data_IF_872171695493
#
_entry.id   IF_872171695493
#
_cell.length_a   1.000
_cell.length_b   1.000
_cell.length_c   1.000
_cell.angle_alpha   90.00
_cell.angle_beta   90.00
_cell.angle_gamma   90.00
#
_symmetry.space_group_name_H-M   'P 1'
#
loop_
_entity.id
_entity.type
_entity.pdbx_description
1 polymer ?
#
# COMPACT_ATOMS: atom_id res chain seq x y z
N UNK A 1 34.66 17.52 -7.93
CA UNK A 1 34.21 16.52 -6.57
C UNK A 1 34.65 15.29 -7.41
N UNK A 2 34.21 14.46 -6.51
CA UNK A 2 33.96 12.97 -6.48
C UNK A 2 32.35 12.00 -6.83
N UNK A 3 31.92 11.44 -7.63
CA UNK A 3 30.58 10.93 -7.20
C UNK A 3 30.26 9.63 -7.69
N UNK A 4 30.23 8.63 -7.90
CA UNK A 4 29.92 7.29 -8.09
C UNK A 4 28.68 7.38 -9.17
N UNK A 5 29.07 7.23 -10.16
CA UNK A 5 28.54 6.70 -11.68
C UNK A 5 27.89 5.37 -11.80
N UNK A 6 26.41 5.16 -12.00
CA UNK A 6 26.02 3.87 -12.14
C UNK A 6 24.80 4.19 -13.40
N UNK A 7 25.41 3.38 -14.63
CA UNK A 7 24.93 2.87 -15.21
C UNK A 7 23.51 1.62 -16.00
N UNK A 8 22.89 1.67 -15.59
CA UNK A 8 21.93 0.60 -15.55
C UNK A 8 20.44 0.51 -16.50
N UNK A 9 20.31 -0.64 -17.46
CA UNK A 9 19.43 -1.00 -17.78
C UNK A 9 17.59 -2.18 -16.88
N UNK A 10 16.64 -1.48 -17.63
CA UNK A 10 15.46 -2.67 -16.99
C UNK A 10 14.34 -2.65 -18.49
N UNK A 11 14.07 -4.02 -18.69
CA UNK A 11 13.52 -4.61 -19.77
C UNK A 11 12.40 -3.74 -19.31
N UNK A 12 11.14 -3.55 -18.27
CA UNK A 12 10.13 -2.88 -18.12
C UNK A 12 10.24 -2.52 -16.63
N UNK A 13 9.57 -1.43 -16.08
CA UNK A 13 9.30 -0.94 -14.66
C UNK A 13 8.09 -0.18 -14.72
N UNK A 14 7.55 -0.34 -13.26
CA UNK A 14 6.89 0.71 -12.74
C UNK A 14 7.16 1.29 -11.59
N UNK A 15 7.62 2.80 -11.76
CA UNK A 15 8.12 3.55 -10.38
C UNK A 15 6.28 4.08 -9.82
N UNK A 16 6.05 3.57 -8.93
CA UNK A 16 4.42 3.52 -8.43
C UNK A 16 4.49 4.66 -8.25
N UNK A 17 3.39 5.85 -8.58
CA UNK A 17 2.82 7.57 -8.34
C UNK A 17 2.24 6.69 -6.95
N UNK A 18 2.60 7.88 -5.88
CA UNK A 18 2.21 6.75 -4.45
C UNK A 18 0.71 8.04 -4.21
N UNK A 19 0.39 8.70 -5.08
CA UNK A 19 -0.61 9.76 -5.24
C UNK A 19 -1.73 8.93 -6.29
N UNK A 20 -1.87 8.29 -6.81
CA UNK A 20 -2.20 7.03 -7.60
C UNK A 20 -3.36 5.87 -6.99
N UNK A 21 -4.78 6.44 -7.16
CA UNK A 21 -5.51 5.32 -6.32
C UNK A 21 -6.27 3.82 -6.82
N UNK A 22 -6.73 4.75 -8.31
CA UNK A 22 -7.52 3.65 -9.29
C UNK A 22 -6.05 3.08 -9.89
N UNK A 23 -5.82 3.15 -11.25
CA UNK A 23 -4.72 2.82 -11.88
C UNK A 23 -3.58 3.26 -11.35
N UNK A 24 -2.43 2.17 -11.48
CA UNK A 24 -1.31 2.60 -10.76
C UNK A 24 -0.39 3.07 -11.96
N UNK A 25 -0.10 3.98 -11.49
CA UNK A 25 0.74 4.95 -12.77
C UNK A 25 2.38 4.85 -12.29
N UNK A 26 2.56 5.49 -12.99
CA UNK A 26 4.26 5.34 -12.80
C UNK A 26 4.83 6.73 -13.46
N UNK A 27 5.58 7.16 -12.30
CA UNK A 27 6.67 7.98 -12.82
C UNK A 27 7.77 7.87 -13.91
N UNK A 28 8.26 8.87 -14.91
CA UNK A 28 9.07 8.82 -16.14
C UNK A 28 10.95 7.84 -15.74
N UNK A 29 10.90 8.59 -14.32
CA UNK A 29 12.04 8.26 -13.56
C UNK A 29 11.88 7.12 -12.59
N UNK A 30 12.76 6.39 -12.05
CA UNK A 30 12.78 6.47 -10.42
C UNK A 30 12.32 7.44 -9.36
N UNK A 31 11.85 7.66 -8.70
CA UNK A 31 11.69 8.65 -7.53
C UNK A 31 13.10 8.31 -6.88
N UNK A 32 13.58 9.58 -6.16
CA UNK A 32 15.04 9.47 -5.63
C UNK A 32 15.00 8.63 -4.42
N UNK A 33 13.73 8.61 -3.31
CA UNK A 33 13.67 7.44 -2.31
C UNK A 33 14.04 6.12 -2.83
N UNK A 34 13.06 5.85 -3.80
CA UNK A 34 13.09 4.33 -4.66
C UNK A 34 14.78 3.96 -5.06
N UNK A 35 15.38 5.13 -5.55
CA UNK A 35 17.12 4.58 -5.80
C UNK A 35 17.82 4.28 -4.48
N UNK A 36 17.54 5.18 -3.94
CA UNK A 36 18.47 5.65 -2.19
C UNK A 36 18.02 4.27 -1.46
N UNK A 37 16.88 3.68 -1.31
CA UNK A 37 16.32 2.44 -0.93
C UNK A 37 16.39 1.36 -1.71
N UNK A 38 16.82 0.80 -3.02
CA UNK A 38 17.60 0.21 -3.86
C UNK A 38 19.36 -0.10 -3.74
N UNK A 39 19.72 1.12 -3.88
CA UNK A 39 21.01 1.36 -3.17
C UNK A 39 21.46 0.37 -1.54
N UNK A 40 20.85 1.12 -0.50
CA UNK A 40 20.65 0.69 0.86
C UNK A 40 20.46 -0.55 0.80
N UNK A 41 19.57 -1.18 0.28
CA UNK A 41 19.27 -3.05 0.35
C UNK A 41 20.35 -3.67 -0.92
N UNK A 42 20.67 -3.17 -1.57
CA UNK A 42 22.31 -3.37 -2.56
C UNK A 42 23.46 -3.59 -1.86
N UNK A 43 23.87 -2.46 -0.73
CA UNK A 43 24.73 -2.71 0.14
C UNK A 43 24.27 -3.37 1.89
N UNK A 44 23.48 -3.46 1.82
CA UNK A 44 22.95 -4.75 2.98
C UNK A 44 23.11 -3.59 4.27
N UNK A 45 22.89 -2.37 4.37
CA UNK A 45 22.46 -1.46 4.68
C UNK A 45 21.42 -1.67 6.16
N UNK A 46 22.04 -1.08 7.43
CA UNK A 46 20.52 -1.21 8.64
C UNK A 46 20.84 0.32 9.29
N UNK A 47 21.41 0.72 8.60
CA UNK A 47 21.28 2.87 9.04
C UNK A 47 20.74 3.17 7.66
N UNK A 48 20.58 4.51 7.77
CA UNK A 48 20.71 5.38 6.74
C UNK A 48 21.97 6.40 6.95
N UNK A 49 22.27 6.28 5.38
CA UNK A 49 23.29 6.40 4.93
C UNK A 49 23.07 7.46 3.87
N UNK A 50 23.37 9.07 4.43
CA UNK A 50 23.10 10.03 3.66
C UNK A 50 23.67 10.11 2.08
N UNK A 51 22.60 10.54 1.37
CA UNK A 51 23.28 10.69 -0.27
C UNK A 51 22.76 11.73 -0.91
N UNK A 52 22.98 12.27 -1.88
CA UNK A 52 22.09 12.83 -2.82
C UNK A 52 22.65 12.41 -4.25
N UNK A 53 21.35 12.29 -4.94
CA UNK A 53 21.18 11.68 -6.36
C UNK A 53 20.70 12.78 -7.25
N UNK A 54 21.40 12.71 -8.73
CA UNK A 54 21.37 13.01 -9.81
C UNK A 54 20.70 11.63 -10.74
N UNK A 55 19.50 11.83 -11.46
CA UNK A 55 19.33 10.64 -12.13
C UNK A 55 18.44 11.41 -13.38
N UNK A 56 19.09 10.40 -14.47
CA UNK A 56 18.89 10.90 -16.00
C UNK A 56 18.46 9.30 -16.42
N UNK A 57 17.83 9.66 -17.61
CA UNK A 57 17.89 8.38 -18.69
C UNK A 57 16.63 8.46 -19.51
N UNK A 58 16.70 7.45 -20.29
CA UNK A 58 15.40 7.73 -21.18
C UNK A 58 14.66 6.64 -21.24
N UNK A 59 13.53 5.78 -21.70
CA UNK A 59 13.01 4.99 -21.97
C UNK A 59 12.12 4.93 -23.49
N UNK A 60 11.81 3.67 -24.00
CA UNK A 60 11.45 3.87 -25.50
C UNK A 60 9.92 3.59 -25.47
N UNK A 61 8.83 3.17 -24.73
CA UNK A 61 8.00 3.63 -24.93
C UNK A 61 6.91 3.28 -23.57
N UNK A 62 6.17 3.87 -23.19
CA UNK A 62 4.99 3.33 -21.95
C UNK A 62 3.61 3.01 -22.81
N UNK A 63 3.09 1.61 -22.05
CA UNK A 63 1.86 1.19 -22.23
C UNK A 63 1.41 1.00 -20.72
N UNK A 64 0.17 0.14 -21.26
CA UNK A 64 -1.43 0.01 -20.19
C UNK A 64 -1.38 -1.31 -20.05
N UNK A 65 -0.99 -1.87 -19.03
CA UNK A 65 -1.38 -3.47 -18.62
C UNK A 65 -2.89 -3.42 -18.20
N UNK A 66 -3.79 -4.16 -18.70
CA UNK A 66 -5.22 -4.43 -17.92
C UNK A 66 -4.89 -5.06 -16.92
N UNK A 67 -5.60 -5.21 -15.79
CA UNK A 67 -5.94 -6.07 -14.79
C UNK A 67 -7.04 -6.35 -14.32
N UNK A 68 -7.35 -7.50 -13.41
CA UNK A 68 -8.76 -7.40 -12.67
C UNK A 68 -8.68 -7.08 -11.40
N UNK A 69 -9.34 -6.05 -10.94
CA UNK A 69 -8.82 -5.64 -9.28
C UNK A 69 -10.18 -6.35 -9.22
N UNK A 70 -10.15 -6.82 -7.50
CA UNK A 70 -10.84 -7.84 -6.85
C UNK A 70 -11.17 -7.00 -5.48
N UNK A 71 -12.46 -6.43 -5.40
CA UNK A 71 -13.15 -5.99 -4.62
C UNK A 71 -14.03 -6.57 -3.82
N UNK A 72 -13.39 -6.82 -2.68
CA UNK A 72 -14.31 -7.40 -1.29
C UNK A 72 -15.49 -6.14 -0.51
N UNK A 73 -17.09 -6.50 -0.76
CA UNK A 73 -17.55 -5.66 0.03
C UNK A 73 -17.79 -6.35 1.24
N UNK A 74 -17.99 -4.78 2.09
CA UNK A 74 -17.72 -5.05 4.28
C UNK A 74 -19.12 -5.97 4.23
N UNK A 75 -20.42 -6.15 3.50
CA UNK A 75 -21.14 -6.35 3.57
C UNK A 75 -21.88 -7.19 3.07
N UNK A 76 -21.94 -8.53 3.48
CA UNK A 76 -22.88 -9.62 2.75
C UNK A 76 -24.96 -8.94 2.35
N UNK A 77 -25.14 -7.94 2.93
CA UNK A 77 -26.32 -7.81 2.54
C UNK A 77 -26.99 -7.22 1.30
N UNK A 78 -25.52 -7.59 0.37
CA UNK A 78 -26.30 -6.89 -0.61
C UNK A 78 -26.23 -8.25 -1.60
N UNK A 79 -27.33 -9.06 -1.48
CA UNK A 79 -27.22 -10.37 -1.69
C UNK A 79 -27.38 -10.58 -3.26
N UNK A 80 -27.57 -9.38 -3.84
CA UNK A 80 -28.19 -8.61 -5.48
C UNK A 80 -27.20 -8.89 -6.70
N UNK A 81 -26.18 -8.58 -6.06
CA UNK A 81 -24.92 -8.30 -7.51
C UNK A 81 -23.33 -8.60 -6.96
N UNK A 82 -22.77 -8.75 -8.06
CA UNK A 82 -21.57 -9.34 -7.93
C UNK A 82 -21.31 -10.53 -7.82
N UNK A 83 -19.77 -11.27 -7.26
CA UNK A 83 -20.25 -12.69 -7.54
C UNK A 83 -19.70 -13.05 -5.91
N UNK A 84 -20.64 -14.10 -5.19
CA UNK A 84 -20.50 -14.55 -3.52
C UNK A 84 -19.31 -15.57 -3.98
N UNK A 85 -18.51 -15.50 -3.03
CA UNK A 85 -17.40 -16.37 -2.87
C UNK A 85 -17.52 -17.25 -1.26
N UNK A 86 -16.59 -18.18 -1.05
CA UNK A 86 -16.12 -18.43 0.02
C UNK A 86 -14.12 -18.55 0.06
N UNK A 87 -14.23 -17.31 0.99
CA UNK A 87 -12.68 -17.06 1.30
C UNK A 87 -11.83 -18.71 1.81
N UNK A 88 -10.64 -19.02 1.53
CA UNK A 88 -9.87 -20.01 2.24
C UNK A 88 -9.52 -19.92 3.89
N UNK A 89 -9.54 -18.44 3.48
CA UNK A 89 -8.76 -17.92 5.22
C UNK A 89 -10.33 -16.87 5.36
N UNK A 90 -10.62 -16.57 6.16
CA UNK A 90 -11.43 -15.30 6.68
C UNK A 90 -10.81 -14.22 7.23
N UNK A 91 -9.93 -14.12 7.50
CA UNK A 91 -9.05 -13.09 8.00
C UNK A 91 -8.06 -12.67 6.65
N UNK A 92 -8.22 -12.98 5.81
CA UNK A 92 -7.04 -12.25 4.86
C UNK A 92 -8.24 -12.18 3.65
N UNK A 93 -8.40 -10.82 2.77
CA UNK A 93 -8.65 -10.42 1.79
C UNK A 93 -7.67 -10.87 0.36
N UNK A 94 -7.67 -12.04 -0.26
CA UNK A 94 -6.84 -12.74 -1.13
C UNK A 94 -7.45 -13.16 -2.06
N UNK A 95 -6.54 -13.23 -3.35
CA UNK A 95 -7.23 -14.17 -4.44
C UNK A 95 -7.42 -15.47 -4.43
N UNK A 96 -7.69 -16.05 -3.30
CA UNK A 96 -7.80 -17.71 -2.80
C UNK A 96 -8.89 -17.64 -2.27
N UNK A 97 -9.85 -17.71 -3.16
CA UNK A 97 -11.58 -18.12 -3.07
C UNK A 97 -11.86 -19.29 -3.46
N UNK A 98 -13.17 -19.35 -3.81
CA UNK A 98 -13.84 -20.53 -4.10
C UNK A 98 -15.26 -19.75 -4.63
N UNK A 99 -15.82 -19.42 -5.95
CA UNK A 99 -16.28 -19.13 -6.86
C UNK A 99 -17.64 -19.45 -6.25
N UNK A 100 -19.08 -19.25 -5.72
CA UNK A 100 -20.33 -20.25 -5.24
C UNK A 100 -21.13 -19.74 -6.47
N UNK A 101 -21.74 -18.71 -6.44
CA UNK A 101 -22.19 -18.12 -7.34
C UNK A 101 -22.18 -16.61 -8.26
N UNK A 102 -22.58 -16.24 -9.10
CA UNK A 102 -22.71 -15.23 -9.50
C UNK A 102 -24.52 -14.20 -9.79
N UNK A 103 -24.02 -13.10 -9.50
CA UNK A 103 -25.84 -12.26 -9.68
C UNK A 103 -25.66 -12.24 -11.40
N UNK A 104 -27.02 -12.64 -11.96
CA UNK A 104 -26.79 -12.16 -13.62
C UNK A 104 -27.35 -10.88 -14.02
N UNK A 105 -28.23 -10.53 -13.13
CA UNK A 105 -28.28 -8.85 -13.42
C UNK A 105 -27.70 -7.86 -12.35
N UNK A 106 -27.80 -6.60 -12.22
CA UNK A 106 -26.98 -5.59 -11.57
C UNK A 106 -27.76 -5.63 -10.56
N UNK A 107 -29.06 -5.49 -10.54
CA UNK A 107 -30.20 -5.33 -9.85
C UNK A 107 -31.22 -6.51 -9.26
N UNK A 108 -32.02 -7.27 -8.46
CA UNK A 108 -33.03 -7.82 -8.40
C UNK A 108 -32.66 -9.34 -8.24
N UNK A 109 -30.94 -9.51 -8.29
CA UNK A 109 -30.75 -11.34 -7.84
C UNK A 109 -30.66 -11.47 -6.44
N UNK A 110 -30.64 -12.73 -6.35
CA UNK A 110 -30.70 -12.99 -4.91
C UNK A 110 -30.10 -14.47 -4.03
N UNK A 111 -28.83 -14.93 -4.03
CA UNK A 111 -28.07 -15.46 -3.80
C UNK A 111 -29.28 -16.55 -2.85
N UNK A 112 -29.32 -16.66 -1.16
CA UNK A 112 -30.38 -16.83 -0.74
C UNK A 112 -31.76 -17.62 -1.52
N UNK A 113 -32.64 -16.99 -1.96
CA UNK A 113 -33.43 -17.33 -2.53
C UNK A 113 -33.13 -18.09 -3.87
N UNK A 114 -32.21 -17.99 -4.62
CA UNK A 114 -31.74 -18.24 -5.95
C UNK A 114 -32.45 -17.48 -7.44
N UNK A 115 -32.60 -16.33 -7.31
CA UNK A 115 -33.50 -15.47 -8.11
C UNK A 115 -32.38 -14.55 -9.29
N UNK A 116 -32.51 -14.92 -10.04
CA UNK A 116 -31.55 -14.56 -11.14
C UNK A 116 -30.27 -14.88 -10.90
N UNK A 117 -29.42 -16.05 -10.55
CA UNK A 117 -28.27 -16.43 -10.21
C UNK A 117 -27.83 -17.10 -10.86
N UNK A 118 -25.99 -17.16 -11.64
CA UNK A 118 -25.91 -18.39 -11.81
C UNK A 118 -24.54 -19.27 -10.68
N UNK A 119 -25.17 -20.55 -10.65
CA UNK A 119 -24.23 -21.27 -9.47
C UNK A 119 -23.00 -21.90 -10.16
N UNK A 120 -22.36 -22.25 -9.20
CA UNK A 120 -20.75 -22.80 -9.53
C UNK A 120 -20.76 -23.68 -8.55
N UNK A 121 -20.92 -23.43 -7.59
CA UNK A 121 -20.88 -24.47 -6.55
C UNK A 121 -21.94 -24.54 -5.49
N UNK A 122 -22.75 -25.83 -5.82
CA UNK A 122 -24.29 -25.72 -4.96
C UNK A 122 -24.10 -26.47 -3.58
N UNK A 123 -22.92 -26.81 -3.64
CA UNK A 123 -22.94 -27.41 -1.74
C UNK A 123 -22.22 -26.14 -1.19
N UNK A 124 -21.67 -25.10 -1.50
CA UNK A 124 -21.08 -23.93 -0.90
C UNK A 124 -22.24 -23.44 -0.97
N UNK A 125 -23.30 -23.11 -1.64
CA UNK A 125 -24.26 -22.23 -1.57
C UNK A 125 -25.47 -22.64 -0.87
N UNK A 126 -25.47 -24.12 -0.26
CA UNK A 126 -26.21 -24.46 0.28
C UNK A 126 -25.98 -24.47 1.98
N UNK A 127 -24.40 -24.34 2.00
CA UNK A 127 -23.94 -23.87 2.95
C UNK A 127 -24.47 -22.26 3.59
N UNK A 128 -24.26 -21.41 2.50
CA UNK A 128 -24.35 -20.09 2.50
C UNK A 128 -25.89 -19.78 2.99
N UNK A 129 -26.48 -20.82 2.53
CA UNK A 129 -28.32 -20.62 3.27
C UNK A 129 -28.59 -21.01 4.15
N UNK A 130 -28.02 -22.23 4.59
CA UNK A 130 -27.73 -22.79 5.53
C UNK A 130 -27.28 -21.87 6.81
N UNK A 131 -26.51 -20.89 6.57
CA UNK A 131 -26.23 -20.23 8.03
C UNK A 131 -26.95 -18.92 8.04
N UNK A 132 -27.41 -18.88 6.55
CA UNK A 132 -28.77 -17.35 6.96
C UNK A 132 -29.92 -18.02 7.39
N UNK A 133 -30.09 -18.76 7.46
CA UNK A 133 -31.79 -19.52 7.83
C UNK A 133 -31.14 -19.70 9.36
N UNK A 134 -29.71 -19.96 10.15
CA UNK A 134 -29.44 -20.85 11.27
C UNK A 134 -29.55 -19.15 11.92
N UNK A 135 -29.32 -17.91 11.26
CA UNK A 135 -28.95 -16.84 11.45
C UNK A 135 -30.58 -16.34 11.92
N UNK A 136 -31.28 -16.70 11.09
CA UNK A 136 -33.05 -16.08 11.21
C UNK A 136 -33.21 -17.05 12.74
N UNK A 137 -33.05 -18.34 12.80
CA UNK A 137 -33.36 -19.17 14.12
C UNK A 137 -32.72 -18.44 15.40
N UNK A 138 -31.30 -17.75 15.46
CA UNK A 138 -30.68 -17.47 16.23
C UNK A 138 -31.23 -16.06 16.60
N UNK A 139 -31.69 -15.39 15.91
CA UNK A 139 -32.27 -13.88 16.25
C UNK A 139 -33.61 -14.07 16.86
N UNK A 140 -34.67 -14.66 16.09
CA UNK A 140 -35.66 -15.77 17.13
C UNK A 140 -35.67 -16.04 18.55
N UNK A 141 -34.34 -16.97 18.67
CA UNK A 141 -34.35 -17.05 19.95
C UNK A 141 -33.57 -16.62 21.03
N UNK A 142 -32.72 -15.53 20.27
CA UNK A 142 -32.47 -14.23 21.12
C UNK A 142 -33.55 -12.81 21.62
N UNK A 143 -34.52 -12.97 20.87
CA UNK A 143 -35.68 -11.90 21.01
C UNK A 143 -36.78 -12.46 21.81
N UNK A 144 -36.96 -14.11 21.92
CA UNK A 144 -37.79 -14.56 22.81
C UNK A 144 -36.96 -15.01 23.90
N UNK A 145 -36.84 -16.66 23.95
CA UNK A 145 -36.34 -17.36 24.89
C UNK A 145 -35.41 -16.94 26.26
N UNK A 146 -34.45 -16.40 24.99
CA UNK A 146 -32.73 -15.73 25.84
C UNK A 146 -33.42 -14.18 26.24
N UNK A 147 -34.09 -13.39 26.54
CA UNK A 147 -34.68 -12.29 26.43
C UNK A 147 -35.23 -12.74 27.72
N UNK A 148 -36.16 -13.83 28.02
CA UNK A 148 -37.37 -14.04 29.01
C UNK A 148 -36.18 -14.40 30.48
N UNK A 149 -35.39 -15.54 30.18
CA UNK A 149 -34.60 -15.89 30.60
C UNK A 149 -33.32 -14.40 31.47
N UNK A 150 -32.83 -13.92 30.87
CA UNK A 150 -32.01 -12.73 31.05
C UNK A 150 -32.99 -11.61 32.13
N UNK A 151 -34.46 -11.41 31.79
CA UNK A 151 -35.32 -10.82 32.74
C UNK A 151 -35.78 -11.79 33.24
N UNK A 152 -35.86 -12.82 33.79
CA UNK A 152 -35.88 -13.79 34.84
C UNK A 152 -34.40 -13.47 35.65
N UNK A 153 -33.52 -13.46 35.45
CA UNK A 153 -32.12 -13.32 35.73
C UNK A 153 -32.20 -12.06 36.57
N UNK A 154 -32.63 -11.06 35.80
CA UNK A 154 -32.83 -9.65 36.28
C UNK A 154 -33.65 -9.22 37.38
N UNK A 155 -34.87 -10.13 37.48
CA UNK A 155 -35.89 -10.20 38.85
C UNK A 155 -35.50 -10.71 39.76
N UNK A 156 -34.90 -11.79 40.05
CA UNK A 156 -34.29 -12.53 41.05
C UNK A 156 -32.49 -11.73 41.60
N UNK A 157 -32.02 -11.22 40.76
CA UNK A 157 -30.93 -10.15 41.33
C UNK A 157 -31.66 -8.64 42.07
N UNK A 158 -32.50 -8.01 41.58
CA UNK A 158 -33.36 -7.19 42.26
C UNK A 158 -34.06 -7.73 43.80
N UNK A 159 -34.79 -9.09 43.78
CA UNK A 159 -35.82 -9.30 44.94
C UNK A 159 -34.51 -9.95 45.99
N UNK A 160 -33.81 -10.37 45.69
CA UNK A 160 -32.01 -10.54 46.83
C UNK A 160 -31.09 -9.34 46.95
N UNK A 161 -31.26 -8.25 45.55
CA UNK A 161 -30.88 -7.28 46.65
C UNK A 161 -31.82 -6.16 47.60
N UNK A 162 -33.25 -6.30 47.48
CA UNK A 162 -34.07 -5.83 48.25
C UNK A 162 -34.42 -6.79 49.61
N UNK A 163 -34.12 -8.21 50.09
CA UNK A 163 -34.05 -9.15 50.59
C UNK A 163 -32.35 -8.85 51.44
N UNK A 164 -31.60 -8.35 50.73
CA UNK A 164 -30.20 -7.96 51.45
C UNK A 164 -30.31 -6.67 52.13
N UNK A 165 -31.00 -6.32 52.27
CA UNK A 165 -31.10 -4.51 52.82
C UNK A 165 -31.95 -4.72 53.99
N UNK A 166 -33.15 -5.85 54.01
CA UNK A 166 -33.76 -6.12 55.73
C UNK A 166 -32.88 -6.79 56.49
N UNK A 167 -31.72 -7.48 56.12
CA UNK A 167 -30.81 -8.09 56.79
C UNK A 167 -29.80 -8.11 57.64
N UNK A 168 -29.30 -8.20 59.28
CA UNK A 168 -28.23 -7.69 59.67
C UNK A 168 -27.06 -8.07 59.04
N UNK A 169 -25.98 -8.05 58.33
CA UNK A 169 -24.63 -7.62 58.16
C UNK A 169 -23.73 -8.99 58.26
N UNK A 170 -23.71 -9.10 59.99
CA UNK A 170 -23.36 -10.75 60.69
C UNK A 170 -24.26 -11.53 60.48
N UNK A 171 -25.16 -12.00 60.37
CA UNK A 171 -26.49 -12.83 60.13
C UNK A 171 -25.73 -13.83 58.97
N UNK A 172 -26.01 -15.28 59.63
CA UNK A 172 -25.93 -16.60 58.92
C UNK A 172 -26.47 -16.26 57.02
N UNK A 173 -27.67 -15.55 57.18
CA UNK A 173 -29.16 -15.29 55.93
C UNK A 173 -28.11 -14.45 55.29
N UNK A 174 -27.39 -13.02 55.74
CA UNK A 174 -26.68 -11.83 55.12
C UNK A 174 -25.58 -13.24 54.09
N UNK A 175 -25.33 -13.93 54.42
CA UNK A 175 -23.83 -14.38 54.15
C UNK A 175 -24.50 -15.05 52.70
N UNK A 176 -25.72 -16.55 53.10
CA UNK A 176 -26.08 -16.91 51.96
C UNK A 176 -27.21 -16.44 51.07
N UNK A 177 -27.34 -15.10 51.37
CA UNK A 177 -27.60 -14.41 49.93
C UNK A 177 -26.44 -13.46 49.32
N UNK A 178 -25.78 -13.62 49.90
CA UNK A 178 -24.37 -12.88 49.25
C UNK A 178 -23.80 -13.95 48.45
N UNK A 179 -24.01 -15.25 48.97
CA UNK A 179 -23.60 -16.85 48.03
C UNK A 179 -24.42 -16.94 47.05
N UNK A 180 -26.00 -16.61 47.03
CA UNK A 180 -26.68 -16.82 45.97
C UNK A 180 -26.66 -15.51 44.61
N UNK A 181 -26.16 -14.11 45.28
CA UNK A 181 -26.12 -12.85 44.42
C UNK A 181 -24.49 -13.51 43.39
N UNK A 182 -23.65 -13.97 44.00
CA UNK A 182 -22.79 -14.43 43.31
C UNK A 182 -22.88 -15.71 42.06
N UNK A 183 -23.66 -16.88 43.03
CA UNK A 183 -24.00 -17.72 41.44
C UNK A 183 -25.13 -17.05 40.59
N UNK A 184 -25.78 -16.15 40.69
CA UNK A 184 -26.71 -15.53 40.12
C UNK A 184 -25.92 -14.91 39.10
N UNK A 185 -25.23 -14.14 39.54
CA UNK A 185 -24.12 -13.72 38.56
C UNK A 185 -23.01 -14.38 37.67
N UNK A 186 -22.85 -15.45 38.56
CA UNK A 186 -22.01 -16.99 37.80
C UNK A 186 -22.97 -17.14 36.91
N UNK A 187 -24.28 -17.83 36.58
CA UNK A 187 -25.34 -18.12 35.94
C UNK A 187 -25.59 -17.36 34.48
N UNK A 188 -25.69 -15.69 35.33
CA UNK A 188 -25.80 -14.76 33.61
C UNK A 188 -25.04 -14.52 33.12
N UNK A 189 -23.54 -14.89 33.69
CA UNK A 189 -22.47 -14.91 32.61
C UNK A 189 -22.17 -15.90 31.87
N UNK A 190 -22.54 -16.98 32.11
CA UNK A 190 -22.73 -18.78 31.75
C UNK A 190 -23.29 -18.82 30.61
N UNK A 191 -24.86 -18.15 30.91
CA UNK A 191 -25.81 -17.93 29.81
C UNK A 191 -25.30 -16.88 28.33
N UNK A 192 -24.73 -15.89 28.58
CA UNK A 192 -23.77 -14.80 28.06
C UNK A 192 -22.83 -15.76 27.11
N UNK A 193 -21.98 -16.34 27.70
CA UNK A 193 -20.81 -16.89 27.01
C UNK A 193 -21.11 -17.51 26.34
N UNK A 194 -22.34 -18.64 26.85
CA UNK A 194 -22.87 -19.81 26.23
C UNK A 194 -23.34 -19.31 24.99
N UNK A 195 -24.07 -18.62 24.89
CA UNK A 195 -25.39 -17.93 23.60
C UNK A 195 -24.03 -17.14 22.90
N UNK A 196 -23.19 -16.31 23.32
CA UNK A 196 -22.16 -15.74 22.79
C UNK A 196 -20.69 -16.73 21.60
N UNK A 197 -20.60 -17.57 22.47
CA UNK A 197 -19.28 -19.08 21.76
C UNK A 197 -20.45 -19.83 21.16
N UNK A 198 -21.78 -19.72 21.03
CA UNK A 198 -22.58 -20.80 20.08
C UNK A 198 -22.74 -19.76 18.79
N UNK A 199 -23.20 -18.39 19.05
CA UNK A 199 -23.31 -17.91 17.58
C UNK A 199 -21.97 -17.53 16.87
N UNK A 200 -20.67 -17.40 17.76
CA UNK A 200 -19.38 -17.18 17.34
C UNK A 200 -18.99 -18.29 16.18
N UNK A 201 -19.21 -19.55 16.96
CA UNK A 201 -18.92 -21.25 16.01
C UNK A 201 -19.79 -21.37 15.29
N UNK A 202 -21.18 -21.23 15.32
CA UNK A 202 -22.04 -21.72 14.15
C UNK A 202 -22.19 -20.89 13.65
N UNK A 203 -21.87 -19.86 13.75
CA UNK A 203 -22.48 -18.60 12.73
C UNK A 203 -21.86 -17.17 11.94
N UNK A 204 -20.53 -16.77 13.04
CA UNK A 204 -20.09 -15.53 12.87
C UNK A 204 -18.61 -16.11 12.11
N UNK A 205 -18.17 -17.00 12.66
CA UNK A 205 -17.26 -17.51 12.21
C UNK A 205 -17.26 -18.57 10.86
N UNK A 206 -18.09 -19.19 10.48
CA UNK A 206 -18.48 -19.99 9.20
C UNK A 206 -18.87 -18.58 7.92
N UNK A 207 -19.90 -18.27 8.40
CA UNK A 207 -20.45 -16.91 7.59
C UNK A 207 -19.35 -15.71 7.17
N UNK A 208 -18.48 -15.66 8.22
CA UNK A 208 -16.94 -14.72 7.43
C UNK A 208 -16.15 -15.35 6.65
N UNK A 209 -15.85 -16.25 6.26
CA UNK A 209 -15.68 -16.80 5.04
C UNK A 209 -16.18 -16.56 3.53
N UNK A 210 -17.84 -16.25 3.65
CA UNK A 210 -18.32 -15.80 2.85
C UNK A 210 -18.23 -14.41 2.64
N UNK A 211 -17.82 -14.12 1.15
CA UNK A 211 -18.26 -12.49 0.88
C UNK A 211 -18.75 -12.13 -0.51
N UNK A 212 -19.20 -11.24 -0.60
CA UNK A 212 -19.53 -10.57 -2.12
C UNK A 212 -18.49 -9.80 -2.56
N UNK A 213 -17.38 -10.11 -4.01
CA UNK A 213 -16.46 -10.08 -4.82
C UNK A 213 -17.27 -9.29 -6.04
N UNK A 214 -16.74 -7.98 -6.06
CA UNK A 214 -17.03 -7.14 -7.26
C UNK A 214 -15.54 -6.98 -8.50
N UNK A 215 -15.41 -7.13 -9.29
CA UNK A 215 -14.12 -7.21 -10.09
C UNK A 215 -14.61 -6.11 -11.05
N UNK A 216 -13.29 -4.92 -11.45
CA UNK A 216 -13.32 -4.09 -11.89
C UNK A 216 -11.78 -4.01 -12.89
N UNK A 217 -11.64 -3.50 -14.08
CA UNK A 217 -10.94 -3.18 -14.95
C UNK A 217 -10.15 -2.40 -14.49
N UNK A 218 -8.94 -2.81 -14.33
CA UNK A 218 -7.89 -1.38 -13.91
C UNK A 218 -6.66 -1.58 -14.77
N UNK A 219 -5.42 -0.67 -14.43
CA UNK A 219 -4.46 -0.62 -15.60
C UNK A 219 -3.13 -0.16 -14.67
N UNK A 220 -2.06 -0.84 -15.18
CA UNK A 220 -1.12 -0.58 -14.45
C UNK A 220 -0.49 0.15 -16.09
N UNK A 221 0.39 1.16 -15.75
CA UNK A 221 1.70 1.95 -16.48
C UNK A 221 2.55 1.66 -16.38
N UNK A 222 3.51 0.85 -17.28
CA UNK A 222 5.13 0.17 -17.53
C UNK A 222 5.64 1.18 -18.42
N UNK A 223 6.94 1.36 -17.94
CA UNK A 223 7.74 2.02 -19.29
C UNK A 223 8.68 0.73 -19.38
N UNK A 224 8.97 0.81 -20.68
CA UNK A 224 10.00 -0.29 -21.67
C UNK A 224 10.54 -0.18 -21.79
N UNK A 225 11.88 -0.73 -21.75
CA UNK A 225 13.17 -0.41 -22.68
C UNK A 225 14.00 0.64 -21.84
N UNK A 226 14.40 0.50 -20.81
CA UNK A 226 14.47 1.53 -19.80
C UNK A 226 16.19 1.71 -19.84
N UNK A 227 17.06 2.87 -19.76
CA UNK A 227 18.56 3.63 -19.54
C UNK A 227 18.02 4.66 -18.56
N UNK A 228 19.15 3.89 -17.48
CA UNK A 228 19.08 5.39 -16.75
C UNK A 228 20.80 5.16 -16.26
N UNK A 229 20.76 6.54 -16.19
CA UNK A 229 22.53 7.30 -15.21
C UNK A 229 22.36 8.02 -14.59
N UNK A 230 22.88 7.45 -13.06
CA UNK A 230 22.54 7.70 -11.74
C UNK A 230 23.99 8.14 -11.29
N UNK A 231 23.62 9.54 -10.52
CA UNK A 231 25.09 10.05 -10.09
C UNK A 231 24.67 9.85 -8.50
N UNK A 232 25.55 9.43 -7.61
CA UNK A 232 25.52 9.45 -6.41
C UNK A 232 26.57 10.08 -5.70
N UNK A 233 26.14 11.66 -4.81
CA UNK A 233 27.11 11.91 -3.93
C UNK A 233 26.78 11.74 -2.80
N UNK A 234 28.17 11.30 -2.15
CA UNK A 234 28.14 10.78 -0.50
C UNK A 234 29.57 10.91 0.10
N UNK A 235 29.73 10.31 1.00
CA UNK A 235 31.25 10.26 1.89
C UNK A 235 31.81 9.40 1.05
N UNK A 236 33.39 9.47 0.97
CA UNK A 236 34.14 8.43 0.53
C UNK A 236 33.96 6.59 0.65
N UNK A 237 33.76 6.71 2.01
CA UNK A 237 33.29 5.53 2.81
C UNK A 237 32.19 5.19 1.91
N UNK A 238 31.14 5.61 2.11
CA UNK A 238 29.32 5.32 1.31
C UNK A 238 29.66 5.00 0.08
N UNK A 239 30.98 5.93 -0.89
CA UNK A 239 30.85 5.73 -2.53
C UNK A 239 31.50 4.09 -2.37
N UNK A 240 32.54 3.77 -1.68
CA UNK A 240 32.94 2.96 -1.89
C UNK A 240 32.80 1.63 -1.53
N UNK A 241 31.89 1.61 -0.45
CA UNK A 241 30.98 0.35 -0.02
C UNK A 241 29.72 0.70 -1.19
N UNK A 242 29.33 1.19 -1.65
CA UNK A 242 28.06 1.35 -3.00
C UNK A 242 28.68 0.67 -4.20
N UNK A 243 30.12 1.13 -4.30
CA UNK A 243 30.73 0.74 -5.37
C UNK A 243 31.18 -0.74 -5.82
N UNK A 244 30.88 -1.44 -4.32
CA UNK A 244 31.32 -2.81 -4.11
C UNK A 244 30.53 -3.45 -3.98
N UNK A 245 29.35 -3.14 -3.81
CA UNK A 245 27.87 -3.83 -3.52
C UNK A 245 26.76 -3.92 -4.74
N UNK A 246 26.99 -2.57 -5.41
CA UNK A 246 26.07 -2.61 -6.58
C UNK A 246 25.70 -3.25 -7.58
N UNK A 247 26.74 -4.27 -7.53
CA UNK A 247 26.28 -5.72 -8.54
C UNK A 247 24.74 -6.68 -7.96
N UNK A 248 24.87 -6.17 -6.65
CA UNK A 248 23.87 -6.99 -5.80
C UNK A 248 22.26 -6.36 -5.58
N UNK A 249 22.50 -5.35 -6.65
CA UNK A 249 21.15 -4.73 -7.07
C UNK A 249 19.99 -5.37 -8.33
N UNK A 250 18.90 -5.99 -7.00
CA UNK A 250 17.95 -6.32 -7.73
C UNK A 250 17.33 -5.96 -8.92
N UNK A 251 16.88 -4.63 -8.38
CA UNK A 251 15.42 -4.22 -8.90
C UNK A 251 15.15 -2.45 -8.42
N UNK A 252 14.95 -1.78 -9.08
CA UNK A 252 14.09 -1.18 -8.88
C UNK A 252 12.97 -0.33 -9.21
N UNK A 253 12.21 0.11 -8.42
CA UNK A 253 10.78 -0.12 -8.54
C UNK A 253 10.04 -1.51 -7.72
N UNK A 254 9.65 -2.58 -8.48
CA UNK A 254 8.62 -3.38 -8.33
C UNK A 254 9.97 -4.33 -7.96
N UNK A 255 9.63 -5.26 -7.00
CA UNK A 255 10.37 -6.70 -6.65
C UNK A 255 10.90 -7.31 -8.11
N UNK A 256 9.49 -7.74 -8.97
CA UNK A 256 10.04 -8.40 -10.18
C UNK A 256 10.36 -7.20 -11.26
N UNK A 257 10.56 -6.24 -11.15
CA UNK A 257 11.44 -5.20 -12.48
C UNK A 257 12.68 -5.19 -11.96
N UNK A 258 13.04 -6.06 -12.78
CA UNK A 258 14.90 -6.32 -12.23
C UNK A 258 15.82 -5.33 -13.36
N UNK A 259 16.63 -5.30 -12.62
CA UNK A 259 18.21 -4.39 -13.10
C UNK A 259 18.93 -4.97 -14.06
N UNK A 260 19.65 -4.48 -14.59
CA UNK A 260 21.21 -5.21 -14.95
C UNK A 260 21.94 -3.54 -15.37
N UNK A 261 22.98 -3.84 -14.40
CA UNK A 261 24.07 -2.78 -14.09
C UNK A 261 25.11 -3.09 -14.88
N UNK A 262 25.10 -1.93 -16.20
CA UNK A 262 26.11 -1.88 -17.25
C UNK A 262 27.53 -1.35 -16.65
N UNK A 263 27.49 -0.59 -15.83
CA UNK A 263 28.42 0.08 -15.70
C UNK A 263 28.44 0.66 -14.18
N UNK A 264 29.32 1.14 -13.00
CA UNK A 264 29.78 1.37 -11.76
C UNK A 264 31.12 1.79 -11.84
N UNK A 265 31.54 3.11 -11.70
CA UNK A 265 32.65 3.94 -11.57
C UNK A 265 33.08 4.85 -10.94
N UNK A 266 33.79 5.19 -10.00
CA UNK A 266 33.94 6.61 -9.15
C UNK A 266 34.25 7.26 -10.12
N UNK A 267 33.61 8.29 -10.29
CA UNK A 267 34.55 9.60 -11.25
C UNK A 267 34.30 10.79 -10.33
N UNK A 268 35.31 11.82 -11.11
CA UNK A 268 35.75 13.24 -10.86
C UNK A 268 34.84 13.88 -11.56
N UNK A 269 33.80 14.66 -11.20
CA UNK A 269 32.98 15.90 -11.36
C UNK A 269 33.72 16.62 -12.20
N UNK A 270 33.42 18.16 -12.87
CA UNK A 270 34.40 18.83 -12.79
C UNK A 270 33.52 20.11 -13.02
N UNK A 271 33.87 21.37 -12.81
CA UNK A 271 33.38 22.69 -12.44
C UNK A 271 34.52 23.24 -13.92
N UNK A 272 32.93 23.73 -14.60
CA UNK A 272 33.22 24.58 -15.32
C UNK A 272 32.42 26.35 -15.58
N UNK A 273 32.83 27.00 -15.62
CA UNK A 273 32.62 28.27 -15.57
C UNK A 273 32.04 28.48 -17.14
N UNK A 274 32.54 28.32 -17.95
CA UNK A 274 31.96 28.59 -19.16
C UNK A 274 32.29 27.54 -20.25
N UNK A 275 31.00 26.77 -19.92
CA UNK A 275 30.48 25.40 -21.21
C UNK A 275 29.46 26.00 -21.66
N UNK A 276 28.98 25.00 -22.59
CA UNK A 276 27.45 24.95 -23.43
C UNK A 276 27.37 22.91 -23.75
N UNK A 277 26.74 22.52 -22.53
CA UNK A 277 26.64 20.91 -22.62
C UNK A 277 24.85 21.15 -22.71
N UNK A 278 24.29 20.25 -23.95
CA UNK A 278 23.12 19.73 -23.97
C UNK A 278 23.37 18.41 -23.91
N UNK A 279 21.80 18.04 -23.34
CA UNK A 279 21.10 16.88 -22.11
C UNK A 279 20.50 15.83 -23.31
N UNK A 280 21.30 14.40 -24.04
CA UNK A 280 20.83 13.62 -24.43
C UNK A 280 19.56 12.98 -23.74
N UNK A 281 19.60 13.31 -22.45
CA UNK A 281 18.57 12.06 -21.66
C UNK A 281 17.39 13.21 -20.93
N UNK A 282 16.04 13.02 -20.42
CA UNK A 282 14.86 13.46 -19.50
C UNK A 282 16.22 12.81 -18.47
N UNK A 283 15.68 14.22 -17.24
CA UNK A 283 16.52 14.54 -15.66
C UNK A 283 15.35 14.84 -15.10
N UNK A 284 15.45 14.16 -13.77
CA UNK A 284 14.98 15.20 -12.84
C UNK A 284 15.91 16.39 -11.94
N UNK A 285 14.96 17.74 -12.69
CA UNK A 285 16.61 18.59 -12.30
C UNK A 285 15.83 19.46 -11.31
N UNK A 286 16.47 20.41 -10.07
CA UNK A 286 16.11 20.83 -9.00
C UNK A 286 15.92 22.21 -9.85
N UNK A 287 14.60 22.39 -9.00
CA UNK A 287 13.87 23.38 -9.51
C UNK A 287 14.07 24.83 -9.06
N UNK A 288 14.93 24.66 -8.50
CA UNK A 288 15.93 26.53 -7.57
C UNK A 288 17.08 26.36 -8.71
N UNK A 289 17.42 25.44 -9.11
CA UNK A 289 18.77 26.14 -10.06
C UNK A 289 18.13 26.25 -11.27
N UNK A 290 16.34 25.64 -12.11
CA UNK A 290 15.93 26.40 -13.00
C UNK A 290 15.61 27.37 -12.50
N UNK A 291 14.89 27.60 -11.71
CA UNK A 291 14.83 29.38 -11.47
C UNK A 291 15.35 30.38 -11.39
N UNK A 292 17.01 29.97 -10.84
CA UNK A 292 17.74 30.86 -10.82
C UNK A 292 18.86 30.54 -12.26
N UNK A 293 18.09 29.94 -12.95
CA UNK A 293 18.78 30.40 -14.33
C UNK A 293 20.21 29.70 -14.49
N UNK A 294 20.50 28.12 -13.51
CA UNK A 294 21.52 27.68 -14.18
C UNK A 294 21.16 26.33 -14.39
N UNK A 295 20.15 26.20 -15.02
CA UNK A 295 20.04 25.49 -16.12
C UNK A 295 18.55 25.92 -17.02
N UNK A 296 19.08 25.41 -18.33
CA UNK A 296 18.42 26.20 -19.09
C UNK A 296 17.28 24.88 -20.59
N UNK A 297 16.44 25.37 -20.70
CA UNK A 297 15.50 24.86 -21.72
C UNK A 297 15.22 25.08 -22.91
N UNK A 298 15.55 24.05 -23.70
CA UNK A 298 15.86 24.84 -24.64
C UNK A 298 14.27 24.92 -25.80
N UNK A 299 13.16 24.00 -25.31
CA UNK A 299 12.25 24.67 -26.10
C UNK A 299 10.75 25.00 -25.00
N UNK A 300 10.88 26.01 -25.07
CA UNK A 300 9.95 27.03 -24.22
C UNK A 300 8.69 27.26 -25.12
N UNK A 301 7.58 27.22 -24.93
CA UNK A 301 6.53 27.49 -26.33
C UNK A 301 6.45 29.03 -25.54
N UNK A 302 6.36 29.73 -26.38
CA UNK A 302 6.32 31.32 -26.58
C UNK A 302 5.35 32.13 -25.59
N UNK A 303 4.67 31.71 -24.83
CA UNK A 303 3.68 31.72 -23.79
C UNK A 303 4.35 31.51 -22.78
N UNK A 304 5.57 30.72 -21.93
CA UNK A 304 5.81 30.06 -20.88
C UNK A 304 7.30 30.37 -21.03
N UNK A 305 7.58 30.39 -19.71
CA UNK A 305 9.11 30.52 -19.06
C UNK A 305 9.75 29.24 -18.57
N UNK A 306 9.09 28.26 -18.64
CA UNK A 306 9.26 26.69 -17.88
C UNK A 306 8.65 25.69 -19.07
N UNK A 307 9.37 24.49 -19.65
CA UNK A 307 8.62 23.49 -20.32
C UNK A 307 9.03 22.12 -19.29
N UNK A 308 8.08 21.65 -19.28
CA UNK A 308 8.23 20.27 -18.03
C UNK A 308 7.48 19.61 -16.94
N UNK A 309 7.37 18.68 -16.43
CA UNK A 309 6.59 18.09 -15.30
C UNK A 309 6.90 18.55 -14.09
N UNK A 310 6.02 19.31 -13.67
CA UNK A 310 7.05 19.36 -11.81
C UNK A 310 6.71 18.28 -10.97
N UNK A 311 6.99 17.90 -9.90
CA UNK A 311 7.06 16.63 -9.15
C UNK A 311 7.50 17.07 -7.77
N UNK A 312 7.11 16.92 -6.51
CA UNK A 312 7.24 17.23 -5.34
C UNK A 312 7.67 15.47 -5.08
N UNK A 313 9.23 14.87 -5.21
CA UNK A 313 9.63 13.24 -4.73
C UNK A 313 9.69 13.33 -3.65
N UNK A 314 10.03 11.79 -2.86
CA UNK A 314 9.73 11.47 -1.39
C UNK A 314 11.74 11.21 -1.72
N UNK A 315 12.52 11.74 -0.85
CA UNK A 315 14.10 11.83 -0.48
C UNK A 315 14.28 10.78 0.44
N UNK A 316 14.34 11.39 1.59
CA UNK A 316 14.12 10.70 2.80
C UNK A 316 13.06 10.83 3.54
N UNK A 317 12.93 10.32 5.12
CA UNK A 317 11.72 10.14 6.16
C UNK A 317 12.02 10.01 7.36
N UNK A 318 11.55 10.76 8.46
CA UNK A 318 11.36 10.92 9.69
C UNK A 318 10.34 10.25 10.37
N UNK A 319 10.29 9.41 10.65
CA UNK A 319 9.35 8.46 11.85
C UNK A 319 8.72 9.74 13.13
N UNK A 320 7.54 10.00 13.06
CA UNK A 320 6.64 11.05 14.26
C UNK A 320 5.59 10.28 14.33
N UNK A 321 5.43 9.51 15.52
CA UNK A 321 3.93 8.87 16.27
C UNK A 321 3.31 7.96 15.09
N UNK A 322 4.68 7.04 15.13
CA UNK A 322 4.17 5.74 13.79
C UNK A 322 3.88 6.29 12.75
N UNK A 323 4.29 7.53 12.54
CA UNK A 323 3.90 7.59 11.30
C UNK A 323 4.90 8.24 10.28
N UNK A 324 5.89 7.51 9.00
CA UNK A 324 6.63 8.24 8.18
C UNK A 324 6.24 9.44 7.99
N UNK A 325 7.26 10.79 8.05
CA UNK A 325 7.09 12.01 7.67
C UNK A 325 7.85 12.43 6.15
N UNK A 326 7.74 12.05 5.06
CA UNK A 326 8.79 12.18 4.21
C UNK A 326 8.96 13.68 4.09
N UNK A 327 10.47 14.09 3.54
CA UNK A 327 11.27 14.81 3.23
C UNK A 327 11.27 14.89 1.42
N UNK A 328 10.35 16.31 1.07
CA UNK A 328 10.11 16.50 -0.16
C UNK A 328 11.02 17.18 -0.99
N UNK A 329 11.36 16.91 -2.27
CA UNK A 329 12.41 17.39 -3.22
C UNK A 329 11.36 17.77 -4.14
N UNK A 330 11.79 19.43 -4.23
CA UNK A 330 10.43 19.86 -5.78
C UNK A 330 11.30 19.82 -6.65
N UNK A 331 11.21 18.78 -7.65
CA UNK A 331 11.93 18.98 -9.07
C UNK A 331 10.98 19.09 -10.50
N UNK A 332 11.84 19.39 -11.10
CA UNK A 332 11.23 19.51 -12.75
C UNK A 332 11.61 18.38 -13.34
N UNK A 333 10.65 17.17 -14.23
CA UNK A 333 11.35 16.67 -15.06
C UNK A 333 11.31 16.92 -16.45
N UNK A 334 12.66 17.42 -17.07
CA UNK A 334 12.20 17.86 -18.15
C UNK A 334 13.38 17.09 -19.31
N UNK A 335 13.22 17.42 -20.59
CA UNK A 335 14.22 16.83 -21.33
C UNK A 335 14.69 18.04 -22.72
N UNK A 336 15.49 17.78 -23.05
CA UNK A 336 16.30 18.94 -23.74
C UNK A 336 16.49 20.25 -23.32
N UNK A 337 17.92 20.03 -22.27
CA UNK A 337 17.80 21.29 -21.34
C UNK A 337 18.93 20.79 -21.69
N UNK A 338 20.04 22.01 -21.08
CA UNK A 338 21.79 22.71 -21.31
C UNK A 338 22.03 23.22 -19.99
N UNK A 339 23.30 23.57 -19.43
CA UNK A 339 23.99 24.12 -19.28
C UNK A 339 24.90 25.34 -19.85
N UNK A 340 25.06 26.36 -19.47
CA UNK A 340 26.07 27.78 -19.75
C UNK A 340 27.64 27.68 -19.06
N UNK A 341 27.26 27.23 -17.51
CA UNK A 341 27.98 27.15 -16.43
C UNK A 341 27.47 25.97 -15.30
N UNK A 342 28.34 25.43 -14.91
CA UNK A 342 28.52 24.73 -13.78
C UNK A 342 28.31 25.65 -12.15
N UNK A 343 27.30 24.78 -11.30
CA UNK A 343 26.78 25.76 -10.40
C UNK A 343 27.28 24.34 -8.75
N UNK A 344 26.62 24.89 -7.87
CA UNK A 344 27.24 24.13 -6.28
C UNK A 344 26.45 22.74 -6.59
N UNK A 345 25.00 22.85 -7.44
CA UNK A 345 24.56 21.49 -7.48
C UNK A 345 24.76 20.87 -8.82
N UNK A 346 25.22 21.82 -9.97
CA UNK A 346 25.18 21.05 -11.09
C UNK A 346 26.64 21.26 -11.92
N UNK A 347 26.88 19.90 -12.34
CA UNK A 347 28.73 19.42 -12.32
C UNK A 347 28.23 18.52 -13.92
N UNK A 348 29.68 18.46 -14.38
CA UNK A 348 29.89 17.97 -15.58
C UNK A 348 30.64 16.41 -15.15
N UNK A 349 29.93 15.62 -15.86
CA UNK A 349 30.68 14.04 -15.61
C UNK A 349 31.53 13.74 -17.03
N UNK A 350 32.32 13.59 -17.89
CA UNK A 350 33.14 13.35 -18.84
C UNK A 350 33.20 12.48 -19.23
N UNK A 351 32.97 11.08 -19.78
CA UNK A 351 33.42 10.40 -20.26
C UNK A 351 34.27 10.29 -21.39
N UNK A 352 34.50 9.26 -21.84
CA UNK A 352 35.45 9.01 -22.96
C UNK A 352 34.63 9.32 -24.70
N UNK A 353 32.91 9.33 -24.89
CA UNK A 353 32.18 9.76 -25.77
C UNK A 353 30.88 10.39 -25.46
N UNK A 354 30.84 11.05 -23.73
CA UNK A 354 29.55 11.06 -23.40
C UNK A 354 29.61 12.41 -22.62
N UNK A 355 29.40 13.58 -22.28
CA UNK A 355 28.78 14.54 -21.25
C UNK A 355 28.13 14.48 -20.67
N UNK A 356 27.68 14.19 -19.28
CA UNK A 356 26.58 14.55 -18.85
C UNK A 356 26.32 15.65 -17.38
N UNK A 357 25.27 15.45 -17.80
CA UNK A 357 24.76 17.18 -16.75
C UNK A 357 24.43 15.93 -15.40
N UNK A 358 25.56 17.14 -14.09
CA UNK A 358 24.91 15.97 -13.61
C UNK A 358 24.01 17.19 -12.02
N UNK A 359 22.77 16.97 -11.75
CA UNK A 359 22.47 17.84 -10.80
C UNK A 359 21.83 17.20 -9.71
N UNK A 360 22.01 17.23 -8.27
CA UNK A 360 22.28 16.61 -7.36
C UNK A 360 20.85 17.44 -6.52
N UNK A 361 19.92 16.47 -5.91
CA UNK A 361 18.60 16.88 -5.35
C UNK A 361 18.30 16.66 -3.91
#
# INVERSE_FOLDING_TARGET
MKALRIVLTQSSANYKKEETLDNKMTYPLPPISTIIGAIHNACGYTEYHPMDISVQGRFESMHKEPYTDYCFLNSLSYDDRGILVKMRNGDFLSNAFDKVASAKKSQGSNFRKGITIQVYNEELLKEYRDLKDLKDKIDLYKNSEYREKLELVKKEKKQLAEEKKKIDKKSSEYINIVEKQKGIKAKENEIKDSFKEYETENYTKPISMFRILITSLKYYEILNNIELVIHVRSDEKTLSEIEENIYNLKSIGRSEDFVHVVEAEIVTLQEDDDCEVFSDYSSYLNYDDIKNEKIWLDKVEASREVSGTKYYLNKDYIIKDGKRCFNKKKVLYASQYFIEETSENTFLDIAENKKYIVNFI
#
